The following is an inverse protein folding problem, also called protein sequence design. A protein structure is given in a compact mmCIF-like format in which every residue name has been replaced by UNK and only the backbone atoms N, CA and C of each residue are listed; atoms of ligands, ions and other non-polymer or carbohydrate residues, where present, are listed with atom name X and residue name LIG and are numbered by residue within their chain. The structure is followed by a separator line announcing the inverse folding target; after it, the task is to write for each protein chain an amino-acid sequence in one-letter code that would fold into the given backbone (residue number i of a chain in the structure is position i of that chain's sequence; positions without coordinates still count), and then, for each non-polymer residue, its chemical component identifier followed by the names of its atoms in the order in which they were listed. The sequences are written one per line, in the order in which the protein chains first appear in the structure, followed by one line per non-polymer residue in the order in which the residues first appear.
data_IF_553091111294
#
_entry.id   IF_553091111294
#
_cell.length_a   1.000
_cell.length_b   1.000
_cell.length_c   1.000
_cell.angle_alpha   90.00
_cell.angle_beta   90.00
_cell.angle_gamma   90.00
#
_symmetry.space_group_name_H-M   'P 1'
#
loop_
_entity.id
_entity.type
_entity.pdbx_description
1 polymer ?
#
# COMPACT_ATOMS: atom_id res chain seq x y z
N UNK A 1 24.72 -14.70 25.35
CA UNK A 1 24.71 -14.03 24.34
C UNK A 1 23.89 -14.54 22.93
N UNK A 2 23.89 -16.36 22.54
CA UNK A 2 23.07 -16.37 21.99
C UNK A 2 21.51 -15.97 21.68
N UNK A 3 21.32 -16.10 23.11
CA UNK A 3 19.68 -15.71 23.30
C UNK A 3 19.45 -14.62 22.96
N UNK A 4 20.20 -13.31 23.16
CA UNK A 4 19.90 -11.84 22.88
C UNK A 4 19.84 -11.70 21.26
N UNK A 5 20.77 -12.34 20.71
CA UNK A 5 21.19 -12.54 19.50
C UNK A 5 20.26 -12.54 18.59
N UNK A 6 19.30 -13.73 19.22
CA UNK A 6 18.44 -14.52 18.27
C UNK A 6 17.12 -14.10 18.49
N UNK A 7 17.03 -13.21 19.75
CA UNK A 7 15.66 -12.33 20.06
C UNK A 7 15.84 -10.72 18.84
N UNK A 8 17.05 -10.40 19.11
CA UNK A 8 17.29 -9.11 17.81
C UNK A 8 16.70 -9.28 17.06
N UNK A 9 17.37 -10.61 15.69
CA UNK A 9 17.22 -11.19 14.98
C UNK A 9 16.18 -11.44 14.83
N UNK A 10 14.78 -11.90 15.32
CA UNK A 10 13.67 -11.94 15.42
C UNK A 10 12.71 -10.51 15.01
N UNK A 11 13.08 -9.73 16.04
CA UNK A 11 12.72 -8.22 15.89
C UNK A 11 13.08 -7.93 14.76
N UNK A 12 14.23 -8.17 14.23
CA UNK A 12 14.72 -7.44 13.08
C UNK A 12 13.63 -7.87 11.92
N UNK A 13 13.33 -9.37 11.84
CA UNK A 13 12.65 -10.08 11.19
C UNK A 13 11.30 -9.84 11.10
N UNK A 14 10.70 -9.33 11.86
CA UNK A 14 9.40 -8.84 12.45
C UNK A 14 9.09 -7.47 11.66
N UNK A 15 10.40 -6.42 11.91
CA UNK A 15 10.13 -4.91 11.19
C UNK A 15 10.51 -5.45 9.69
N UNK A 16 11.15 -5.60 9.00
CA UNK A 16 11.82 -6.05 7.86
C UNK A 16 10.47 -6.93 6.79
N UNK A 17 9.71 -7.61 7.55
CA UNK A 17 8.51 -8.40 6.66
C UNK A 17 7.73 -7.37 7.07
N UNK A 18 7.38 -6.86 8.16
CA UNK A 18 6.37 -6.58 8.41
C UNK A 18 6.41 -4.72 7.33
N UNK A 19 7.05 -3.89 7.22
CA UNK A 19 7.33 -2.86 6.52
C UNK A 19 7.25 -3.39 5.17
N UNK A 20 8.33 -4.39 4.99
CA UNK A 20 8.27 -4.40 2.97
C UNK A 20 6.76 -5.03 2.88
N UNK A 21 6.29 -6.23 3.18
CA UNK A 21 5.38 -6.91 2.72
C UNK A 21 3.98 -6.18 3.17
N UNK A 22 3.88 -5.31 4.19
CA UNK A 22 2.65 -4.67 3.98
C UNK A 22 2.24 -3.47 3.01
N UNK A 23 3.98 -3.11 2.88
CA UNK A 23 3.52 -1.95 1.69
C UNK A 23 3.70 -2.90 -0.38
N UNK A 24 3.97 -3.93 -0.13
CA UNK A 24 3.66 -4.59 -1.17
C UNK A 24 2.06 -4.87 -0.95
N UNK A 25 1.56 -5.39 -0.08
CA UNK A 25 -0.04 -5.83 0.19
C UNK A 25 -0.29 -4.65 -0.68
N UNK A 26 -0.31 -3.29 0.20
CA UNK A 26 -0.78 -1.69 -0.26
C UNK A 26 -0.70 -1.84 -1.89
N UNK A 27 0.44 -1.78 -2.20
CA UNK A 27 0.36 -1.34 -3.65
C UNK A 27 -0.55 -2.35 -4.54
N UNK A 28 -0.46 -3.63 -4.46
CA UNK A 28 -1.15 -4.68 -4.72
C UNK A 28 -2.39 -5.05 -4.84
N UNK A 29 -2.84 -4.70 -3.65
CA UNK A 29 -4.44 -4.84 -3.60
C UNK A 29 -5.26 -3.52 -3.14
N UNK A 30 -4.83 -2.76 -2.84
CA UNK A 30 -5.55 -1.07 -3.02
C UNK A 30 -4.84 -0.16 -3.75
N UNK A 31 -3.63 -0.08 -3.73
CA UNK A 31 -2.97 1.27 -4.83
C UNK A 31 -3.49 1.04 -6.17
N UNK A 32 -3.00 0.18 -6.73
CA UNK A 32 -2.98 -0.34 -8.36
C UNK A 32 -4.62 -0.66 -8.92
N UNK A 33 -5.32 -1.69 -8.06
CA UNK A 33 -6.69 -1.53 -7.97
C UNK A 33 -7.61 -0.22 -8.20
N UNK A 34 -7.29 0.75 -7.06
CA UNK A 34 -7.76 1.87 -6.63
C UNK A 34 -7.27 2.85 -8.13
N UNK A 35 -6.13 3.55 -8.51
CA UNK A 35 -5.68 4.24 -9.40
C UNK A 35 -6.11 3.38 -10.78
N UNK A 36 -6.39 2.59 -10.70
CA UNK A 36 -7.20 1.65 -12.28
C UNK A 36 -9.05 1.78 -12.41
N UNK A 37 -9.25 2.43 -10.53
CA UNK A 37 -10.53 2.68 -10.54
C UNK A 37 -10.88 4.58 -10.93
N UNK A 38 -9.87 5.53 -10.41
CA UNK A 38 -9.79 6.39 -10.69
C UNK A 38 -9.93 6.57 -12.24
N UNK A 39 -8.80 5.85 -12.73
CA UNK A 39 -8.59 6.42 -14.37
C UNK A 39 -9.51 6.16 -14.94
N UNK A 40 -10.90 4.76 -14.42
CA UNK A 40 -12.03 4.51 -15.68
C UNK A 40 -12.98 6.17 -15.06
N UNK A 41 -12.94 7.07 -14.35
CA UNK A 41 -13.83 7.75 -14.19
C UNK A 41 -12.95 9.38 -14.06
N UNK A 42 -12.01 9.18 -15.17
CA UNK A 42 -10.71 10.37 -15.63
C UNK A 42 -10.58 11.55 -14.04
N UNK A 43 -11.11 10.99 -13.18
CA UNK A 43 -10.18 12.24 -12.07
C UNK A 43 -8.78 12.21 -11.94
N UNK A 44 -8.15 11.54 -13.08
CA UNK A 44 -6.47 11.49 -13.22
C UNK A 44 -6.03 11.97 -14.09
N UNK A 45 -5.16 12.81 -13.91
CA UNK A 45 -4.70 13.63 -15.26
C UNK A 45 -3.48 12.59 -16.24
N UNK A 46 -3.48 11.80 -15.42
CA UNK A 46 -2.03 10.65 -16.27
C UNK A 46 -1.94 9.30 -15.67
N UNK A 47 -2.05 8.48 -16.56
CA UNK A 47 -1.87 7.05 -16.03
C UNK A 47 -0.45 6.58 -15.54
N UNK A 48 0.72 7.41 -15.44
CA UNK A 48 2.25 6.87 -14.71
C UNK A 48 2.08 6.73 -13.42
N UNK A 49 1.12 6.61 -12.73
CA UNK A 49 0.84 6.28 -11.47
C UNK A 49 0.81 4.64 -11.36
N UNK A 50 -0.01 4.13 -12.18
CA UNK A 50 0.14 2.81 -11.94
C UNK A 50 1.86 2.31 -12.33
N UNK A 51 2.46 2.32 -13.19
CA UNK A 51 3.76 2.00 -13.53
C UNK A 51 4.62 2.62 -12.37
N UNK A 52 4.15 3.57 -11.84
CA UNK A 52 5.66 3.96 -10.53
C UNK A 52 5.44 2.88 -9.53
N UNK A 53 3.60 2.99 -9.43
CA UNK A 53 3.79 1.31 -8.31
C UNK A 53 4.41 0.08 -8.45
N UNK A 54 4.07 0.11 -10.19
CA UNK A 54 5.35 -1.31 -10.17
C UNK A 54 6.46 -1.76 -10.31
N UNK A 55 7.46 -0.11 -10.63
CA UNK A 55 8.43 -0.13 -10.27
C UNK A 55 9.01 -0.05 -8.88
N UNK A 56 8.08 0.26 -7.96
CA UNK A 56 8.34 0.37 -6.18
C UNK A 56 7.97 -0.91 -5.57
N UNK A 57 6.84 -1.58 -6.63
CA UNK A 57 7.10 -3.11 -6.50
C UNK A 57 8.29 -3.63 -6.29
N UNK A 58 8.73 -3.70 -7.07
CA UNK A 58 9.83 -4.42 -8.60
C UNK A 58 11.02 -4.10 -7.22
N UNK A 59 11.56 -2.74 -6.47
CA UNK A 59 12.04 -2.17 -5.73
C UNK A 59 11.70 -3.30 -4.44
N UNK A 60 10.72 -2.81 -3.78
CA UNK A 60 10.28 -3.57 -2.78
C UNK A 60 10.81 -5.38 -2.20
N UNK A 61 10.35 -5.74 -3.57
CA UNK A 61 11.09 -6.99 -3.51
C UNK A 61 12.03 -7.16 -3.85
N UNK A 62 12.85 -7.06 -4.70
CA UNK A 62 14.05 -6.66 -4.68
C UNK A 62 14.92 -6.36 -3.14
N UNK A 63 14.86 -5.81 -2.52
CA UNK A 63 15.05 -4.86 -1.17
C UNK A 63 14.53 -6.17 0.11
N UNK A 64 13.56 -7.24 -0.20
CA UNK A 64 13.23 -8.14 0.90
C UNK A 64 13.87 -9.21 0.13
N UNK A 65 14.38 -9.81 -0.79
CA UNK A 65 15.19 -11.08 -1.46
C UNK A 65 16.61 -10.50 -1.03
N UNK A 66 16.99 -9.25 -1.17
CA UNK A 66 18.63 -8.82 -0.80
C UNK A 66 18.33 -9.01 0.81
N UNK A 67 17.87 -8.18 1.51
CA UNK A 67 18.07 -8.24 3.06
C UNK A 67 17.70 -10.07 3.35
N UNK A 68 17.14 -10.21 2.95
CA UNK A 68 17.01 -12.15 3.26
C UNK A 68 18.24 -13.14 3.10
N UNK A 69 19.01 -12.38 1.54
CA UNK A 69 20.07 -13.29 1.73
C UNK A 69 21.31 -12.64 2.13
N UNK A 70 21.45 -11.51 2.57
CA UNK A 70 22.63 -11.04 3.23
C UNK A 70 22.34 -11.27 4.89
N UNK A 71 21.46 -11.74 5.24
CA UNK A 71 21.02 -12.30 6.40
C UNK A 71 21.18 -13.65 6.45
N UNK A 72 20.63 -14.50 5.52
CA UNK A 72 21.02 -15.73 4.81
C UNK A 72 23.01 -16.36 5.13
N UNK A 73 23.28 -15.01 4.16
CA UNK A 73 24.98 -15.03 4.20
C UNK A 73 25.85 -15.14 5.38
N UNK A 74 25.49 -14.42 5.62
CA UNK A 74 26.16 -13.63 7.23
C UNK A 74 25.59 -14.05 8.57
N UNK A 75 24.63 -14.76 8.57
CA UNK A 75 24.21 -15.14 10.19
C UNK A 75 23.58 -16.82 10.07
N UNK A 76 24.54 -17.45 8.85
CA UNK A 76 24.45 -18.83 8.67
C UNK A 76 24.50 -19.55 9.84
N UNK A 77 24.88 -19.05 11.01
CA UNK A 77 25.26 -20.19 12.60
C UNK A 77 23.56 -20.00 13.00
N UNK A 78 22.71 -20.75 12.93
CA UNK A 78 21.50 -20.99 13.63
C UNK A 78 20.74 -19.97 13.82
N UNK A 79 21.07 -18.91 13.33
CA UNK A 79 20.43 -17.54 13.71
C UNK A 79 19.14 -17.11 12.53
N UNK A 80 19.40 -18.17 11.50
CA UNK A 80 18.15 -17.93 9.87
C UNK A 80 17.19 -18.33 10.63
N UNK A 81 16.77 -19.65 11.18
CA UNK A 81 15.42 -20.02 12.06
C UNK A 81 14.79 -18.84 12.37
N UNK A 82 15.68 -17.87 13.58
CA UNK A 82 15.47 -16.66 14.22
C UNK A 82 14.34 -16.05 13.52
N UNK A 83 15.64 -15.28 12.49
CA UNK A 83 14.97 -14.69 11.25
C UNK A 83 13.63 -15.14 10.61
N UNK A 84 13.24 -16.73 9.78
CA UNK A 84 12.19 -16.71 9.73
C UNK A 84 10.99 -17.30 10.73
N UNK A 85 11.34 -17.09 11.66
CA UNK A 85 10.15 -17.14 13.07
C UNK A 85 9.64 -15.09 13.20
N UNK A 86 10.54 -14.24 12.80
CA UNK A 86 10.45 -13.51 12.88
C UNK A 86 9.59 -13.15 11.80
N UNK A 87 9.98 -13.15 10.44
CA UNK A 87 8.62 -13.28 9.43
C UNK A 87 7.72 -13.58 9.33
N UNK A 88 7.73 -15.02 9.79
CA UNK A 88 6.13 -15.62 10.56
C UNK A 88 5.40 -15.08 11.31
N UNK A 89 6.16 -13.70 12.47
CA UNK A 89 5.00 -13.44 13.32
C UNK A 89 4.64 -11.70 12.60
N UNK A 90 5.98 -11.51 11.21
CA UNK A 90 5.36 -10.49 11.10
C UNK A 90 4.39 -10.43 9.95
N UNK A 91 3.81 -11.92 9.18
CA UNK A 91 2.88 -12.28 8.51
C UNK A 91 2.01 -12.55 9.23
N UNK A 92 1.29 -13.10 10.56
CA UNK A 92 0.35 -12.74 11.05
C UNK A 92 0.05 -11.09 11.61
N UNK A 93 0.69 -10.55 11.66
CA UNK A 93 0.51 -9.01 11.98
C UNK A 93 0.30 -8.17 10.91
N UNK A 94 0.49 -8.36 9.22
CA UNK A 94 0.03 -8.46 8.49
C UNK A 94 -1.75 -8.79 8.11
N UNK A 95 -1.55 -10.45 8.30
CA UNK A 95 -2.83 -10.53 7.93
C UNK A 95 -4.49 -10.37 9.03
N UNK A 96 -3.76 -10.27 9.91
CA UNK A 96 -4.92 -9.35 10.82
C UNK A 96 -5.23 -7.45 10.30
N UNK A 97 -4.18 -7.34 10.19
CA UNK A 97 -4.55 -5.83 9.27
C UNK A 97 -5.25 -6.04 7.63
N UNK A 98 -4.53 -7.07 7.54
CA UNK A 98 -5.71 -7.31 5.89
C UNK A 98 -6.75 -6.49 5.72
N UNK A 99 -7.44 -7.37 6.25
CA UNK A 99 -8.96 -6.99 7.20
C UNK A 99 -9.30 -5.63 7.13
N UNK A 100 -8.53 -4.68 7.49
CA UNK A 100 -8.80 -3.31 7.58
C UNK A 100 -8.23 -2.29 6.50
N UNK A 101 -7.76 -2.95 5.57
CA UNK A 101 -6.84 -2.42 4.62
C UNK A 101 -7.90 -1.71 3.47
N UNK A 102 -8.71 -2.44 3.55
CA UNK A 102 -9.66 -2.04 2.12
C UNK A 102 -10.34 -1.30 2.71
N UNK A 103 -10.46 0.17 2.02
CA UNK A 103 -10.89 1.24 2.22
C UNK A 103 -10.86 2.30 3.72
N UNK A 104 -10.39 1.97 4.39
CA UNK A 104 -9.62 3.09 5.31
C UNK A 104 -9.45 4.50 5.32
N UNK A 105 -10.17 5.18 5.57
CA UNK A 105 -10.04 6.73 5.18
C UNK A 105 -8.80 7.37 5.44
N UNK A 106 -7.72 6.57 6.06
CA UNK A 106 -6.27 6.99 6.36
C UNK A 106 -5.51 6.47 5.21
N UNK A 107 -5.77 5.55 4.67
CA UNK A 107 -4.89 5.10 3.33
C UNK A 107 -5.34 5.66 2.16
N UNK A 108 -6.68 6.00 2.29
CA UNK A 108 -7.09 7.62 0.62
C UNK A 108 -6.47 8.23 0.86
N UNK A 109 -6.39 9.10 2.22
CA UNK A 109 -5.83 10.04 2.39
C UNK A 109 -4.39 10.30 2.00
N UNK A 110 -3.54 9.32 2.73
CA UNK A 110 -2.09 9.28 2.17
C UNK A 110 -1.62 9.49 0.50
N UNK A 111 -3.03 8.09 0.00
CA UNK A 111 -2.95 7.41 -1.45
C UNK A 111 -3.18 9.26 -2.20
N UNK A 112 -4.08 10.10 -1.86
CA UNK A 112 -4.48 11.20 -2.48
C UNK A 112 -3.09 12.13 -2.49
N UNK A 113 -2.59 12.18 -1.07
CA UNK A 113 -1.71 13.19 -0.65
C UNK A 113 -0.33 13.32 -1.40
N UNK A 114 -0.04 11.69 -1.48
CA UNK A 114 1.18 11.05 -2.26
C UNK A 114 1.01 11.36 -3.93
N UNK A 115 0.05 11.50 -4.59
CA UNK A 115 -0.07 11.33 -5.75
C UNK A 115 -1.01 12.60 -6.43
N UNK A 116 -1.51 13.71 -5.80
CA UNK A 116 -1.73 15.54 -5.61
C UNK A 116 -1.32 15.48 -7.13
N UNK A 117 -0.13 15.50 -7.62
CA UNK A 117 0.85 16.10 -8.83
C UNK A 117 -0.18 15.26 -9.85
N UNK A 118 -0.89 13.97 -9.82
CA UNK A 118 -1.54 13.36 -10.79
C UNK A 118 -3.59 13.90 -10.90
N UNK A 119 -3.61 14.13 -9.93
CA UNK A 119 -4.97 14.82 -9.67
C UNK A 119 -5.31 16.02 -10.51
N UNK A 120 -6.40 16.40 -10.77
CA UNK A 120 -6.60 18.00 -11.77
C UNK A 120 -6.74 18.76 -10.35
N UNK A 121 -6.51 19.90 -10.68
CA UNK A 121 -6.86 21.05 -9.88
C UNK A 121 -8.23 21.50 -9.29
N UNK A 122 -8.61 21.18 -10.01
CA UNK A 122 -10.48 21.80 -9.04
C UNK A 122 -10.54 20.52 -8.33
N UNK A 123 -10.47 19.48 -8.42
CA UNK A 123 -10.09 18.45 -7.21
C UNK A 123 -9.51 18.05 -6.35
N UNK A 124 -8.26 18.82 -6.25
CA UNK A 124 -7.09 19.14 -5.49
C UNK A 124 -7.66 20.32 -4.42
N UNK A 125 -8.30 21.74 -5.38
CA UNK A 125 -9.24 22.57 -4.57
C UNK A 125 -10.31 22.32 -3.58
N UNK A 126 -10.88 21.21 -4.05
CA UNK A 126 -12.15 20.67 -3.11
C UNK A 126 -11.65 19.46 -2.15
N UNK A 127 -10.83 19.01 -2.28
CA UNK A 127 -9.88 18.30 -1.06
C UNK A 127 -9.65 19.17 -0.27
N UNK A 128 -9.13 20.44 0.08
CA UNK A 128 -8.96 21.28 0.20
C UNK A 128 -9.85 22.10 1.32
N UNK A 129 -10.78 22.34 0.41
CA UNK A 129 -12.21 22.59 0.83
C UNK A 129 -12.79 21.85 1.90
N UNK A 130 -12.65 20.50 1.69
CA UNK A 130 -13.44 19.80 2.23
C UNK A 130 -13.15 18.29 2.26
N UNK A 131 -11.91 18.18 2.84
CA UNK A 131 -11.14 16.58 2.43
C UNK A 131 -12.25 15.42 2.97
N UNK A 132 -12.76 15.63 4.13
CA UNK A 132 -13.54 14.44 4.60
C UNK A 132 -14.94 13.72 3.49
N UNK A 133 -15.46 15.14 2.87
CA UNK A 133 -16.47 14.58 1.72
C UNK A 133 -16.27 14.31 0.45
N UNK A 134 -15.10 15.03 0.31
CA UNK A 134 -14.69 14.52 -0.71
C UNK A 134 -14.17 13.06 -0.52
N UNK A 135 -13.35 12.20 0.44
CA UNK A 135 -12.95 11.06 0.52
C UNK A 135 -13.97 10.24 0.70
N UNK A 136 -15.16 10.70 1.71
CA UNK A 136 -16.29 10.08 1.73
C UNK A 136 -17.07 9.75 0.28
N UNK A 137 -17.19 10.78 -0.51
CA UNK A 137 -17.75 10.47 -1.69
C UNK A 137 -17.35 9.93 -3.09
N UNK A 138 -15.43 9.87 -2.82
CA UNK A 138 -14.61 8.86 -3.52
C UNK A 138 -15.22 6.87 -3.14
N UNK A 139 -14.91 7.53 -1.91
CA UNK A 139 -14.89 6.05 -1.15
C UNK A 139 -16.64 4.96 -1.28
N UNK A 140 -17.47 5.83 -1.32
CA UNK A 140 -19.12 5.08 -1.45
C UNK A 140 -19.43 5.19 -3.31
N UNK A 141 -18.20 5.97 -3.65
CA UNK A 141 -18.54 6.10 -5.49
C UNK A 141 -17.36 4.75 -5.91
N UNK A 142 -16.46 4.76 -4.88
CA UNK A 142 -15.33 3.22 -4.97
C UNK A 142 -16.70 2.00 -5.08
N UNK A 143 -17.56 1.93 -4.22
CA UNK A 143 -18.46 0.68 -4.36
C UNK A 143 -19.21 0.58 -5.17
N UNK A 144 -19.34 2.03 -6.00
CA UNK A 144 -20.59 1.64 -7.06
C UNK A 144 -19.77 1.73 -8.40
N UNK A 145 -18.81 1.58 -8.29
CA UNK A 145 -18.08 1.86 -9.84
C UNK A 145 -18.20 0.32 -10.55
N UNK A 146 -18.41 -0.79 -10.01
CA UNK A 146 -18.93 -1.45 -11.11
C UNK A 146 -19.94 -1.30 -12.07
N UNK A 147 -21.06 -0.56 -11.64
CA UNK A 147 -22.21 0.09 -11.91
C UNK A 147 -22.00 1.31 -13.31
N UNK A 148 -21.69 1.00 -14.67
CA UNK A 148 -22.06 1.71 -15.96
C UNK A 148 -22.36 2.76 -15.74
N UNK A 149 -24.15 3.43 -14.76
CA UNK A 149 -24.43 4.01 -14.67
C UNK A 149 -24.11 5.24 -13.87
N UNK A 150 -23.37 4.74 -13.07
CA UNK A 150 -22.83 5.82 -12.36
C UNK A 150 -21.85 6.69 -12.44
N UNK A 151 -20.99 6.11 -13.57
CA UNK A 151 -19.87 7.15 -14.40
C UNK A 151 -20.50 8.33 -14.87
N UNK A 152 -21.45 8.65 -15.38
CA UNK A 152 -22.00 9.68 -15.89
C UNK A 152 -22.33 10.33 -14.77
N UNK A 153 -22.90 10.25 -13.73
CA UNK A 153 -23.40 11.24 -12.61
C UNK A 153 -22.16 11.95 -11.76
N UNK A 154 -21.02 11.01 -11.47
CA UNK A 154 -20.17 11.66 -10.90
C UNK A 154 -19.38 12.66 -11.69
N UNK A 155 -19.26 12.41 -12.99
CA UNK A 155 -18.21 13.06 -13.75
C UNK A 155 -18.71 14.67 -14.16
N UNK A 156 -20.54 14.58 -14.04
CA UNK A 156 -21.58 15.98 -13.71
C UNK A 156 -21.38 16.76 -12.52
N UNK A 157 -21.18 15.69 -11.37
CA UNK A 157 -21.42 16.56 -10.05
C UNK A 157 -19.81 16.97 -9.00
N UNK A 158 -18.69 16.25 -9.83
CA UNK A 158 -17.71 16.89 -9.75
C UNK A 158 -17.41 18.50 -10.71
#
# INVERSE_FOLDING_TARGET
MTFVIATLVIILGVIIFSFTVSNIILITFFAIPFTKKLEKISLLKTNYIVSSYIIKLIIQIFILFATTTIFYIYFLNGTFISLMIGYAFGAIGIITKIKQFSLNMNNFSDYFEINKDYFWEELIAKYNEDKNKLLEFIVAASDKFDDNSTRKEIGNKI
#
